data_IF_391354798355
#
_entry.id   IF_391354798355
#
_cell.length_a   1.000
_cell.length_b   1.000
_cell.length_c   1.000
_cell.angle_alpha   90.00
_cell.angle_beta   90.00
_cell.angle_gamma   90.00
#
_symmetry.space_group_name_H-M   'P 1'
#
loop_
_entity.id
_entity.type
_entity.pdbx_description
1 polymer ?
#
# COMPACT_ATOMS: atom_id res chain seq x y z
N UNK A 1 -11.09 15.23 20.55
CA UNK A 1 -10.30 13.79 20.52
C UNK A 1 -9.03 13.93 19.44
N UNK A 2 -7.64 13.18 19.71
CA UNK A 2 -6.48 12.72 19.28
C UNK A 2 -6.63 12.30 18.19
N UNK A 3 -6.51 12.65 17.20
CA UNK A 3 -6.79 11.91 15.34
C UNK A 3 -6.27 10.79 15.34
N UNK A 4 -4.83 10.64 16.16
CA UNK A 4 -4.29 9.38 16.41
C UNK A 4 -5.18 8.28 17.31
N UNK A 5 -6.26 8.38 17.86
CA UNK A 5 -6.76 7.38 18.23
C UNK A 5 -7.89 6.90 17.37
N UNK A 6 -8.31 7.65 16.76
CA UNK A 6 -9.52 7.34 15.84
C UNK A 6 -8.50 5.97 14.48
N UNK A 7 -7.99 6.94 14.25
CA UNK A 7 -6.92 5.84 13.04
C UNK A 7 -6.45 5.01 14.17
N UNK A 8 -5.79 4.71 15.32
CA UNK A 8 -4.87 3.84 15.61
C UNK A 8 -6.13 2.52 15.75
N UNK A 9 -8.05 3.36 16.53
CA UNK A 9 -8.69 2.40 16.70
C UNK A 9 -8.90 1.36 15.40
N UNK A 10 -9.20 2.41 14.46
CA UNK A 10 -9.44 1.17 13.23
C UNK A 10 -8.37 0.47 12.97
N UNK A 11 -7.30 1.03 12.68
CA UNK A 11 -6.15 -0.04 12.18
C UNK A 11 -6.54 -1.22 13.23
N UNK A 12 -6.75 -1.33 15.06
CA UNK A 12 -6.55 -2.31 15.29
C UNK A 12 -8.08 -3.02 15.21
N UNK A 13 -8.75 -2.90 14.96
CA UNK A 13 -10.21 -3.39 14.01
C UNK A 13 -9.64 -4.09 13.57
N UNK A 14 -8.73 -3.76 12.18
CA UNK A 14 -8.84 -3.90 11.24
C UNK A 14 -7.01 -4.59 11.08
N UNK A 15 -6.35 -5.57 11.85
CA UNK A 15 -4.95 -5.26 12.07
C UNK A 15 -4.69 -6.55 11.52
N UNK A 16 -5.60 -7.66 10.76
CA UNK A 16 -5.19 -8.61 10.53
C UNK A 16 -5.03 -8.62 8.90
N UNK A 17 -5.73 -7.38 8.27
CA UNK A 17 -6.02 -7.50 6.57
C UNK A 17 -4.81 -6.02 7.04
N UNK A 18 -4.60 -5.17 7.95
CA UNK A 18 -3.54 -4.39 7.52
C UNK A 18 -1.98 -5.49 7.33
N UNK A 19 -1.78 -6.35 8.27
CA UNK A 19 -0.73 -7.24 8.47
C UNK A 19 -0.83 -7.73 7.07
N UNK A 20 -1.64 -8.51 6.66
CA UNK A 20 -1.73 -9.32 5.58
C UNK A 20 -1.46 -8.48 4.03
N UNK A 21 -1.47 -7.03 3.78
CA UNK A 21 -1.60 -6.43 3.13
C UNK A 21 0.27 -5.94 3.47
N UNK A 22 0.49 -5.81 4.49
CA UNK A 22 1.87 -5.42 4.37
C UNK A 22 3.22 -6.61 3.88
N UNK A 23 2.79 -7.93 5.06
CA UNK A 23 3.51 -8.88 4.67
C UNK A 23 3.34 -9.21 3.16
N UNK A 24 2.60 -9.35 2.35
CA UNK A 24 2.46 -9.41 0.86
C UNK A 24 3.31 -8.77 0.14
N UNK A 25 3.27 -6.56 0.16
CA UNK A 25 4.45 -6.12 0.03
C UNK A 25 5.57 -6.05 0.31
N UNK A 26 6.44 -6.39 1.60
CA UNK A 26 7.09 -6.86 2.52
C UNK A 26 7.97 -8.63 1.55
N UNK A 27 7.13 -9.55 0.64
CA UNK A 27 7.45 -10.82 0.48
C UNK A 27 7.83 -10.25 -1.11
N UNK A 28 7.05 -8.97 -1.08
CA UNK A 28 7.25 -8.52 -3.28
C UNK A 28 8.77 -7.88 -2.91
N UNK A 29 9.27 -7.55 -1.54
CA UNK A 29 10.12 -6.54 -1.73
C UNK A 29 11.70 -7.79 -1.34
N UNK A 30 11.42 -8.69 -0.53
CA UNK A 30 12.15 -9.61 -0.19
C UNK A 30 12.41 -10.48 -1.39
N UNK A 31 11.42 -10.70 -2.27
CA UNK A 31 12.11 -11.58 -3.70
C UNK A 31 12.73 -10.73 -4.58
N UNK A 32 12.24 -9.39 -5.01
CA UNK A 32 13.30 -8.32 -5.37
C UNK A 32 14.50 -8.01 -5.04
N UNK A 33 14.50 -7.98 -3.84
CA UNK A 33 16.22 -8.02 -3.64
C UNK A 33 17.13 -9.81 -4.01
N UNK A 34 16.33 -10.52 -4.65
CA UNK A 34 17.24 -11.76 -4.63
C UNK A 34 17.72 -11.71 -6.34
N UNK A 35 17.40 -10.36 -6.71
CA UNK A 35 17.73 -10.43 -8.62
C UNK A 35 18.76 -9.75 -8.60
N UNK A 36 19.60 -8.66 -7.74
CA UNK A 36 21.34 -8.85 -7.59
C UNK A 36 22.20 -9.84 -7.29
N UNK A 37 21.68 -10.86 -6.60
CA UNK A 37 21.96 -12.41 -6.12
C UNK A 37 22.25 -13.52 -8.00
N UNK A 38 21.29 -13.18 -8.04
CA UNK A 38 20.66 -13.56 -9.39
C UNK A 38 21.94 -14.03 -10.76
N UNK A 39 21.91 -11.55 -11.19
CA UNK A 39 22.53 -11.17 -11.75
C UNK A 39 24.03 -11.61 -11.34
N UNK A 40 24.80 -11.64 -10.53
CA UNK A 40 25.73 -11.86 -9.90
C UNK A 40 26.26 -13.54 -10.35
N UNK A 41 25.51 -14.29 -10.22
CA UNK A 41 25.90 -15.53 -10.69
C UNK A 41 25.86 -15.85 -12.32
N UNK A 42 24.87 -15.08 -12.52
CA UNK A 42 24.83 -15.11 -14.13
C UNK A 42 26.26 -14.24 -14.75
N UNK A 43 27.10 -13.73 -13.90
CA UNK A 43 28.17 -12.91 -14.13
C UNK A 43 29.64 -13.96 -13.81
N UNK A 44 29.75 -14.59 -12.94
CA UNK A 44 30.13 -15.11 -12.49
C UNK A 44 30.18 -16.43 -13.42
N UNK A 45 28.86 -16.99 -13.92
CA UNK A 45 28.90 -17.93 -15.39
C UNK A 45 29.41 -18.05 -16.54
N UNK A 46 29.15 -16.86 -16.93
CA UNK A 46 29.54 -16.38 -17.61
C UNK A 46 30.90 -16.18 -17.72
N UNK A 47 31.82 -15.25 -16.88
CA UNK A 47 33.13 -15.39 -16.71
C UNK A 47 34.21 -17.30 -16.64
N UNK A 48 33.54 -17.85 -15.78
CA UNK A 48 33.91 -19.20 -16.26
C UNK A 48 33.93 -20.32 -17.53
N UNK A 49 33.02 -19.16 -17.87
CA UNK A 49 32.94 -19.92 -19.67
C UNK A 49 31.84 -20.50 -19.92
N UNK A 50 31.35 -21.30 -18.47
CA UNK A 50 30.45 -22.69 -18.45
C UNK A 50 28.87 -21.93 -18.62
N UNK A 51 28.86 -20.80 -19.26
CA UNK A 51 27.15 -20.56 -19.44
C UNK A 51 26.54 -21.25 -21.11
N UNK A 52 25.96 -22.21 -20.68
CA UNK A 52 24.86 -22.48 -22.02
C UNK A 52 23.93 -21.56 -22.15
N UNK A 53 23.67 -21.63 -23.39
CA UNK A 53 22.09 -21.29 -24.09
C UNK A 53 21.07 -21.61 -23.08
N UNK A 54 20.86 -22.71 -22.75
CA UNK A 54 20.03 -23.21 -21.67
C UNK A 54 19.96 -22.94 -20.38
N UNK A 55 20.80 -22.52 -20.20
CA UNK A 55 21.24 -22.14 -18.57
C UNK A 55 20.69 -20.39 -18.17
N UNK A 56 21.20 -19.93 -19.82
CA UNK A 56 20.99 -18.43 -19.90
C UNK A 56 19.06 -18.59 -19.78
N UNK A 57 18.69 -19.34 -20.52
CA UNK A 57 17.40 -19.27 -21.10
C UNK A 57 16.65 -19.71 -19.56
N UNK A 58 17.27 -20.14 -18.35
CA UNK A 58 16.95 -20.84 -16.98
C UNK A 58 16.42 -19.19 -16.20
N UNK A 59 17.98 -18.82 -16.28
CA UNK A 59 18.02 -17.28 -15.79
C UNK A 59 17.06 -16.51 -16.03
N UNK A 60 16.99 -16.43 -17.18
CA UNK A 60 15.79 -15.37 -18.13
C UNK A 60 14.34 -15.63 -17.07
N UNK A 61 13.97 -16.16 -17.78
CA UNK A 61 12.76 -17.39 -16.63
C UNK A 61 12.76 -17.05 -15.34
N UNK A 62 13.74 -17.37 -14.36
CA UNK A 62 13.55 -17.43 -12.95
C UNK A 62 13.66 -15.40 -12.55
N UNK A 63 14.10 -14.80 -13.48
CA UNK A 63 14.10 -13.18 -13.32
C UNK A 63 12.70 -13.06 -13.65
N UNK A 64 11.89 -13.46 -14.86
CA UNK A 64 10.32 -13.06 -15.06
C UNK A 64 9.25 -13.37 -14.16
N UNK A 65 9.68 -14.80 -13.55
CA UNK A 65 9.24 -14.99 -12.72
C UNK A 65 9.06 -14.45 -11.65
N UNK A 66 10.26 -14.18 -10.71
CA UNK A 66 10.67 -13.17 -9.47
C UNK A 66 9.88 -11.52 -10.16
N UNK A 67 9.79 -11.39 -10.94
CA UNK A 67 9.25 -9.71 -11.72
C UNK A 67 7.66 -10.16 -11.60
N UNK A 68 7.18 -10.87 -12.57
CA UNK A 68 5.94 -11.58 -12.34
C UNK A 68 4.94 -11.68 -10.61
N UNK A 69 6.01 -12.27 -9.63
CA UNK A 69 5.63 -12.27 -8.14
C UNK A 69 6.04 -11.11 -7.55
N UNK A 70 6.35 -10.24 -7.66
CA UNK A 70 7.09 -8.89 -7.15
C UNK A 70 5.48 -8.20 -7.52
N UNK A 71 5.20 -8.29 -8.44
CA UNK A 71 4.23 -7.39 -9.35
C UNK A 71 2.77 -7.91 -8.83
N UNK A 72 2.82 -9.22 -8.71
CA UNK A 72 1.40 -9.18 -7.95
C UNK A 72 1.67 -9.20 -6.69
N UNK A 73 1.95 -9.93 -5.75
CA UNK A 73 2.17 -9.30 -4.12
C UNK A 73 2.38 -8.26 -3.61
N UNK A 74 2.94 -7.41 -4.77
CA UNK A 74 3.37 -5.80 -4.39
C UNK A 74 2.38 -5.22 -4.79
N UNK A 75 1.35 -5.59 -5.58
CA UNK A 75 -0.01 -4.42 -6.22
C UNK A 75 -1.28 -5.06 -5.59
N UNK A 76 -1.02 -6.33 -5.07
CA UNK A 76 -2.15 -6.87 -4.15
C UNK A 76 -2.44 -6.15 -2.98
N UNK A 77 -1.02 -6.27 -1.93
CA UNK A 77 -0.76 -5.82 -0.67
C UNK A 77 -1.32 -4.38 -0.93
N UNK A 78 -0.75 -3.50 -1.78
CA UNK A 78 -0.83 -1.64 -2.02
C UNK A 78 -2.60 -1.84 -1.75
N UNK A 79 -3.67 -2.80 -2.71
CA UNK A 79 -4.74 -2.66 -2.85
C UNK A 79 -5.60 -2.76 -1.94
N UNK A 80 -5.18 -3.78 -1.06
CA UNK A 80 -5.90 -4.13 0.63
C UNK A 80 -5.84 -3.20 1.39
N UNK A 81 -4.34 -2.83 1.46
CA UNK A 81 -4.05 -1.48 2.36
C UNK A 81 -4.90 -0.07 2.07
N UNK A 82 -5.11 0.28 0.97
CA UNK A 82 -5.11 1.46 0.21
C UNK A 82 -7.07 1.15 0.33
N UNK A 83 -7.72 0.51 -0.18
CA UNK A 83 -9.25 0.10 0.47
C UNK A 83 -9.82 0.55 1.89
N UNK A 84 -8.78 -0.24 2.86
CA UNK A 84 -9.08 -0.27 4.16
C UNK A 84 -8.42 1.47 4.42
N UNK A 85 -7.58 2.07 3.88
CA UNK A 85 -7.62 3.66 3.85
C UNK A 85 -8.64 4.67 3.30
N UNK A 86 -9.74 4.51 2.37
CA UNK A 86 -10.52 4.50 1.68
C UNK A 86 -11.77 4.71 2.59
N UNK A 87 -11.54 2.90 3.22
CA UNK A 87 -13.09 2.77 3.60
C UNK A 87 -13.22 3.72 4.91
N UNK A 88 -11.73 4.15 6.13
CA UNK A 88 -11.63 5.08 6.97
C UNK A 88 -12.14 6.15 6.50
N UNK A 89 -11.63 6.53 5.23
CA UNK A 89 -11.92 8.05 4.86
C UNK A 89 -13.09 8.27 4.59
N UNK A 90 -13.76 7.50 3.98
CA UNK A 90 -15.43 7.65 3.55
C UNK A 90 -15.96 7.50 4.98
N UNK A 91 -16.08 6.84 6.11
CA UNK A 91 -16.39 6.69 7.56
C UNK A 91 -15.89 8.08 8.34
N UNK A 92 -14.98 8.86 8.06
CA UNK A 92 -14.76 9.99 8.79
C UNK A 92 -15.31 10.93 8.35
N UNK A 93 -15.49 11.17 6.75
CA UNK A 93 -16.31 12.12 5.79
C UNK A 93 -17.85 12.13 6.44
N UNK A 94 -18.19 10.92 6.71
CA UNK A 94 -19.95 10.45 6.43
C UNK A 94 -20.11 10.97 7.76
N UNK A 95 -18.96 10.68 8.95
CA UNK A 95 -19.44 11.09 10.49
C UNK A 95 -19.35 12.72 10.72
N UNK A 96 -18.21 13.47 9.37
CA UNK A 96 -18.08 14.95 9.43
C UNK A 96 -19.24 15.59 9.44
N UNK A 97 -20.12 15.31 7.81
CA UNK A 97 -21.11 15.36 7.13
C UNK A 97 -22.38 15.93 8.07
N UNK A 98 -22.43 14.46 8.95
CA UNK A 98 -23.92 13.73 9.72
C UNK A 98 -23.51 15.05 11.18
N UNK A 99 -22.52 15.00 11.26
CA UNK A 99 -22.23 15.90 12.59
C UNK A 99 -22.24 17.78 12.39
N UNK A 100 -22.17 18.18 10.98
CA UNK A 100 -22.74 19.43 10.37
C UNK A 100 -23.96 19.56 10.48
N UNK A 101 -24.68 18.76 9.64
CA UNK A 101 -26.41 18.73 9.84
C UNK A 101 -27.14 19.09 11.25
N UNK A 102 -25.93 18.56 12.12
CA UNK A 102 -26.61 19.33 13.75
C UNK A 102 -26.41 20.38 14.27
N UNK A 103 -25.58 21.22 13.80
CA UNK A 103 -24.95 22.31 14.04
C UNK A 103 -26.22 24.17 14.08
N UNK A 104 -25.82 24.57 15.15
CA UNK A 104 -26.79 25.61 14.78
C UNK A 104 -26.69 26.91 13.41
N UNK A 105 -27.55 27.72 13.76
CA UNK A 105 -27.32 28.64 12.48
C UNK A 105 -26.16 29.44 12.61
N UNK A 106 -26.09 30.06 13.99
CA UNK A 106 -24.74 30.82 14.47
C UNK A 106 -23.64 29.89 14.07
N UNK A 107 -23.30 28.59 13.98
CA UNK A 107 -21.83 28.37 13.44
C UNK A 107 -21.83 28.52 12.05
N UNK A 108 -22.67 28.26 11.07
CA UNK A 108 -22.83 28.57 9.51
C UNK A 108 -22.23 29.80 9.32
N UNK A 109 -22.38 30.97 10.26
CA UNK A 109 -22.25 32.03 10.49
C UNK A 109 -20.81 32.91 10.60
N UNK A 110 -20.14 31.86 11.27
CA UNK A 110 -19.08 32.00 11.67
C UNK A 110 -17.74 30.93 10.66
N UNK A 111 -18.56 30.50 9.66
CA UNK A 111 -17.44 29.17 9.28
C UNK A 111 -17.99 29.00 7.85
N UNK A 112 -17.38 29.66 6.84
CA UNK A 112 -18.18 29.18 5.40
C UNK A 112 -18.16 27.78 4.86
N UNK A 113 -18.97 27.51 3.62
CA UNK A 113 -19.17 26.56 3.52
C UNK A 113 -18.03 26.17 2.97
N UNK A 114 -17.14 26.94 2.23
CA UNK A 114 -15.58 26.30 1.71
C UNK A 114 -14.85 26.28 2.72
N UNK A 115 -14.63 26.74 4.18
CA UNK A 115 -13.54 25.99 5.03
C UNK A 115 -14.24 24.83 5.46
N UNK A 116 -15.62 24.58 5.45
CA UNK A 116 -15.91 23.35 6.25
C UNK A 116 -15.50 22.07 5.01
N UNK A 117 -16.01 22.39 3.67
CA UNK A 117 -15.56 21.10 2.68
C UNK A 117 -13.92 21.13 2.87
N UNK A 118 -13.03 22.41 3.00
CA UNK A 118 -11.67 22.35 2.73
C UNK A 118 -11.11 21.20 3.88
N UNK A 119 -11.91 21.49 4.90
CA UNK A 119 -11.08 20.88 6.19
C UNK A 119 -11.52 18.93 6.02
N UNK A 120 -12.29 18.81 5.02
CA UNK A 120 -12.98 17.29 5.08
C UNK A 120 -12.14 16.89 4.02
N UNK A 121 -11.80 17.68 2.78
CA UNK A 121 -10.97 17.28 1.54
C UNK A 121 -8.96 17.28 2.10
N UNK A 122 -8.66 18.21 2.86
CA UNK A 122 -7.43 18.21 3.60
C UNK A 122 -6.66 17.77 4.38
N UNK A 123 -7.31 17.51 5.04
CA UNK A 123 -7.36 16.88 6.41
C UNK A 123 -7.03 15.46 6.20
#
# INVERSE_FOLDING_TARGET
MSGLRIVGSHIRTHWFTYFAGISMVAAGSLFAAQIPRLIGRVTDSLRDGTLGTSEMAGYVGLIVLIGVVRVGTGWGGRVIVHHKGRELTYDLRKQLFEKWGTLSPSYYHRHSVGDMISHALSD
#
